data_IF_827743255725
#
_entry.id   IF_827743255725
#
_cell.length_a   1.000
_cell.length_b   1.000
_cell.length_c   1.000
_cell.angle_alpha   90.00
_cell.angle_beta   90.00
_cell.angle_gamma   90.00
#
_symmetry.space_group_name_H-M   'P 1'
#
loop_
_entity.id
_entity.type
_entity.pdbx_description
1 polymer ?
#
# COMPACT_ATOMS: atom_id res chain seq x y z
N UNK A 1 5.17 -22.90 -19.68
CA UNK A 1 5.31 -22.21 -18.10
C UNK A 1 3.49 -22.08 -18.28
N UNK A 2 3.21 -22.13 -16.94
CA UNK A 2 1.72 -22.02 -17.03
C UNK A 2 2.25 -20.54 -16.10
N UNK A 3 0.47 -20.01 -16.55
CA UNK A 3 0.68 -18.19 -16.59
C UNK A 3 0.10 -18.09 -15.25
N UNK A 4 0.39 -19.04 -13.90
CA UNK A 4 -0.73 -18.79 -12.21
C UNK A 4 0.86 -18.23 -11.69
N UNK A 5 0.47 -18.08 -10.55
CA UNK A 5 1.37 -17.25 -9.44
C UNK A 5 0.79 -17.46 -8.04
N UNK A 6 1.01 -17.60 -6.86
CA UNK A 6 0.27 -17.92 -5.81
C UNK A 6 -0.28 -16.23 -5.24
N UNK A 7 -1.24 -15.82 -5.03
CA UNK A 7 -2.06 -14.54 -4.94
C UNK A 7 -1.93 -14.49 -3.50
N UNK A 8 -1.61 -15.16 -2.59
CA UNK A 8 -2.22 -15.30 -0.95
C UNK A 8 -1.29 -13.58 -0.56
N UNK A 9 -0.13 -12.73 -1.39
CA UNK A 9 0.63 -12.52 -0.64
C UNK A 9 1.15 -11.48 -1.50
N UNK A 10 1.41 -9.95 -2.02
CA UNK A 10 1.96 -9.20 -2.39
C UNK A 10 2.98 -8.53 -2.04
N UNK A 11 3.68 -8.21 -2.33
CA UNK A 11 4.77 -6.68 -1.90
C UNK A 11 3.80 -5.79 -2.74
N UNK A 12 4.14 -4.58 -2.47
CA UNK A 12 3.59 -3.18 -2.81
C UNK A 12 4.10 -3.04 -3.98
N UNK A 13 4.87 -3.19 -4.51
CA UNK A 13 5.35 -3.05 -5.93
C UNK A 13 4.04 -4.37 -6.63
N UNK A 14 4.19 -5.51 -6.26
CA UNK A 14 3.41 -6.50 -7.09
C UNK A 14 1.44 -6.24 -7.29
N UNK A 15 1.50 -5.27 -5.89
CA UNK A 15 0.23 -4.74 -5.67
C UNK A 15 -0.48 -3.78 -6.62
N UNK A 16 0.74 -2.73 -6.70
CA UNK A 16 0.64 -1.19 -7.44
C UNK A 16 -0.27 -1.68 -9.16
N UNK A 17 -1.75 -1.23 -8.92
CA UNK A 17 -2.51 -1.25 -10.29
C UNK A 17 -3.48 -2.49 -10.37
N UNK A 18 -3.34 -3.00 -9.07
CA UNK A 18 -4.42 -3.77 -8.68
C UNK A 18 -5.68 -3.51 -8.16
N UNK A 19 -6.75 -3.80 -8.10
CA UNK A 19 -8.12 -3.58 -7.39
C UNK A 19 -8.49 -4.93 -6.17
N UNK A 20 -8.24 -4.34 -5.45
CA UNK A 20 -8.48 -5.44 -4.52
C UNK A 20 -10.18 -5.20 -3.43
N UNK A 21 -10.63 -6.40 -3.40
CA UNK A 21 -11.70 -6.32 -2.28
C UNK A 21 -11.45 -5.97 -0.96
N UNK A 22 -10.49 -7.15 -0.33
CA UNK A 22 -10.36 -7.29 0.95
C UNK A 22 -8.48 -7.09 0.87
N UNK A 23 -8.51 -7.03 2.13
CA UNK A 23 -6.55 -7.00 2.13
C UNK A 23 -5.84 -6.87 3.75
N UNK A 24 -5.20 -7.45 3.91
CA UNK A 24 -3.99 -7.30 5.08
C UNK A 24 -3.44 -6.37 4.71
N UNK A 25 -2.73 -5.58 5.32
CA UNK A 25 -1.63 -4.11 4.76
C UNK A 25 -0.79 -4.28 6.54
N UNK A 26 0.80 -4.73 6.01
CA UNK A 26 1.76 -4.38 6.93
C UNK A 26 2.51 -3.02 7.02
N UNK A 27 1.94 -2.27 7.26
CA UNK A 27 2.30 -0.67 7.17
C UNK A 27 3.54 -0.54 8.27
N UNK A 28 3.84 -1.43 9.23
CA UNK A 28 5.22 -1.22 9.86
C UNK A 28 6.62 -1.43 9.78
N UNK A 29 6.39 -2.75 8.71
CA UNK A 29 7.54 -2.74 7.46
C UNK A 29 7.66 -1.73 6.38
N UNK A 30 6.57 -0.90 6.22
CA UNK A 30 6.47 0.07 5.18
C UNK A 30 7.69 1.38 4.99
N UNK A 31 8.50 0.97 4.22
CA UNK A 31 9.34 1.61 3.56
C UNK A 31 9.58 3.07 3.95
N UNK A 32 8.33 4.00 3.16
CA UNK A 32 8.11 5.38 2.89
C UNK A 32 6.59 5.16 2.68
N UNK A 33 6.45 6.57 2.23
CA UNK A 33 4.59 7.24 2.06
C UNK A 33 4.14 6.59 0.75
N UNK A 34 4.80 6.64 -0.26
CA UNK A 34 4.67 6.05 -1.61
C UNK A 34 4.45 4.40 -1.54
N UNK A 35 5.06 3.78 -0.73
CA UNK A 35 4.61 2.04 -0.98
C UNK A 35 3.41 2.23 -0.13
N UNK A 36 3.23 3.22 1.26
CA UNK A 36 2.07 3.01 2.36
C UNK A 36 0.41 3.09 1.08
N UNK A 37 0.92 4.76 0.32
CA UNK A 37 -0.47 5.01 -0.39
C UNK A 37 -0.49 3.35 -1.63
N UNK A 38 0.60 2.76 -2.45
CA UNK A 38 0.15 1.84 -3.25
C UNK A 38 -0.64 1.20 -2.55
N UNK A 39 0.11 0.69 -0.97
CA UNK A 39 -0.52 -0.53 -0.35
C UNK A 39 -2.25 -0.38 -0.39
N UNK A 40 -2.66 0.64 0.50
CA UNK A 40 -3.88 1.32 0.49
C UNK A 40 -4.31 1.61 -0.33
N UNK A 41 -4.13 2.02 -1.69
CA UNK A 41 -5.14 2.35 -2.82
C UNK A 41 -5.47 1.56 -3.80
N UNK A 42 -5.23 0.11 -3.65
CA UNK A 42 -5.35 -1.08 -4.19
C UNK A 42 -6.40 -1.50 -3.62
N UNK A 43 -6.99 -1.31 -2.55
CA UNK A 43 -8.22 -1.51 -1.90
C UNK A 43 -9.62 -0.53 -2.13
N UNK A 44 -10.77 -1.42 -2.51
CA UNK A 44 -11.91 0.07 -2.63
C UNK A 44 -12.45 0.13 -1.83
N UNK A 45 -12.90 -0.27 -0.31
CA UNK A 45 -12.91 0.43 0.76
C UNK A 45 -12.39 -0.28 1.53
N UNK A 46 -12.77 0.35 2.85
CA UNK A 46 -12.42 0.65 4.17
C UNK A 46 -12.67 -0.86 4.99
N UNK A 47 -13.75 -0.91 5.26
CA UNK A 47 -14.54 -2.09 5.63
C UNK A 47 -13.63 -3.09 5.05
N UNK A 48 -13.13 -3.77 3.69
CA UNK A 48 -12.13 -4.78 3.27
C UNK A 48 -10.67 -4.67 4.02
N UNK A 49 -10.35 -3.65 4.70
CA UNK A 49 -9.25 -3.38 5.00
C UNK A 49 -9.09 -3.87 6.73
N UNK A 50 -7.67 -4.92 6.90
CA UNK A 50 -7.23 -5.25 7.99
C UNK A 50 -5.76 -4.52 8.02
N UNK A 51 -5.73 -4.29 9.18
CA UNK A 51 -3.77 -3.70 9.48
C UNK A 51 -3.11 -4.67 10.60
N UNK A 52 -2.33 -5.10 9.92
CA UNK A 52 -1.91 -6.84 10.64
C UNK A 52 -1.35 -6.40 11.66
N UNK A 53 -0.79 -5.32 12.48
CA UNK A 53 -0.19 -5.22 13.49
C UNK A 53 0.15 -3.25 13.70
N UNK A 54 0.17 -3.07 14.84
CA UNK A 54 0.47 -1.96 15.29
C UNK A 54 1.30 -0.97 14.33
N UNK A 55 1.18 -0.28 13.65
CA UNK A 55 2.25 1.06 13.17
C UNK A 55 2.48 2.28 13.89
N UNK A 56 3.49 2.83 13.67
CA UNK A 56 3.76 4.77 13.97
C UNK A 56 2.78 5.39 13.32
N UNK A 57 2.14 6.40 13.55
CA UNK A 57 1.62 7.64 13.13
C UNK A 57 2.29 7.94 11.49
N UNK A 58 3.03 8.21 11.42
CA UNK A 58 4.56 8.90 10.79
C UNK A 58 4.62 7.94 9.17
N UNK A 59 4.28 6.67 10.11
CA UNK A 59 4.37 5.76 8.71
C UNK A 59 3.17 6.27 7.24
N UNK A 60 2.04 6.98 7.60
CA UNK A 60 1.24 7.39 6.88
C UNK A 60 0.88 8.87 6.87
N UNK A 61 1.45 9.65 8.03
CA UNK A 61 1.41 10.96 8.16
C UNK A 61 2.43 11.57 7.52
N UNK A 62 3.26 11.44 7.15
CA UNK A 62 4.24 12.01 6.61
C UNK A 62 4.51 13.11 5.18
N UNK A 63 5.11 13.76 4.67
CA UNK A 63 5.13 14.86 4.07
C UNK A 63 5.75 14.09 3.04
N UNK A 64 5.31 14.01 1.47
CA UNK A 64 5.36 13.75 0.34
C UNK A 64 6.76 14.46 -0.06
N UNK A 65 7.12 13.48 -1.29
CA UNK A 65 8.96 14.08 -1.45
C UNK A 65 8.47 15.55 -1.97
N UNK A 66 9.54 16.41 -2.20
CA UNK A 66 9.35 17.68 -2.84
C UNK A 66 9.34 17.82 -3.92
N UNK A 67 9.90 16.88 -4.76
CA UNK A 67 9.31 16.33 -6.23
C UNK A 67 7.66 16.26 -6.57
N UNK A 68 7.22 15.32 -5.52
CA UNK A 68 5.66 15.09 -5.75
C UNK A 68 4.88 16.91 -5.65
N UNK A 69 5.58 17.25 -4.37
CA UNK A 69 4.71 18.86 -3.87
C UNK A 69 4.96 19.72 -5.01
N UNK A 70 5.63 19.55 -5.82
CA UNK A 70 6.19 20.53 -7.07
C UNK A 70 5.20 20.39 -8.01
N UNK A 71 5.17 18.39 -8.20
CA UNK A 71 4.12 18.23 -9.24
C UNK A 71 2.57 18.83 -9.16
N UNK A 72 2.42 18.64 -8.27
CA UNK A 72 1.23 18.88 -7.42
C UNK A 72 0.46 20.55 -7.07
N UNK A 73 1.64 21.39 -7.35
CA UNK A 73 0.88 22.94 -7.44
C UNK A 73 0.54 23.60 -8.86
#
# INVERSE_FOLDING_TARGET
QVPIVPAFAYTAHNSQGRSLNVGCINFASCPNLAMAYVMLSCLRCLDGLTILRPFASNKIRCRAPEEIQNELK
#
